data_IF_636052023200
#
_entry.id   IF_636052023200
#
_cell.length_a   1.000
_cell.length_b   1.000
_cell.length_c   1.000
_cell.angle_alpha   90.00
_cell.angle_beta   90.00
_cell.angle_gamma   90.00
#
_symmetry.space_group_name_H-M   'P 1'
#
loop_
_entity.id
_entity.type
_entity.pdbx_description
1 polymer ?
#
# COMPACT_ATOMS: atom_id res chain seq x y z
N UNK A 1 -3.81 -9.16 30.91
CA UNK A 1 -4.37 -8.42 30.47
C UNK A 1 -3.63 -8.85 28.96
N UNK A 2 -5.18 -9.42 28.33
CA UNK A 2 -5.40 -9.60 26.45
C UNK A 2 -4.73 -8.27 26.34
N UNK A 3 -3.67 -8.42 25.91
CA UNK A 3 -2.81 -7.65 24.62
C UNK A 3 -3.37 -8.37 23.13
N UNK A 4 -4.74 -7.69 23.04
CA UNK A 4 -4.94 -7.50 21.52
C UNK A 4 -3.42 -6.81 20.80
N UNK A 5 -2.71 -8.11 19.86
CA UNK A 5 -1.95 -7.56 19.14
C UNK A 5 -2.42 -7.13 17.96
N UNK A 6 -2.35 -5.56 17.95
CA UNK A 6 -2.97 -5.24 16.21
C UNK A 6 -1.91 -4.81 15.16
N UNK A 7 -2.15 -4.36 14.25
CA UNK A 7 -3.76 -4.93 13.51
C UNK A 7 -3.97 -6.68 13.61
N UNK A 8 -5.20 -7.01 13.16
CA UNK A 8 -5.25 -8.10 13.19
C UNK A 8 -4.99 -9.10 12.25
N UNK A 9 -5.38 -7.86 10.55
CA UNK A 9 -4.89 -8.12 9.39
C UNK A 9 -4.60 -6.62 8.57
N UNK A 10 -3.66 -6.31 8.45
CA UNK A 10 -3.41 -5.63 7.33
C UNK A 10 -2.96 -5.55 5.81
N UNK A 11 -3.78 -4.83 4.95
CA UNK A 11 -4.05 -5.43 3.19
C UNK A 11 -2.42 -4.25 2.72
N UNK A 12 -1.28 -4.72 2.58
CA UNK A 12 -0.24 -4.16 2.16
C UNK A 12 -0.70 -3.98 0.53
N UNK A 13 -1.19 -3.12 -0.09
CA UNK A 13 -1.59 -2.60 -1.57
C UNK A 13 -0.10 -2.01 -2.28
N UNK A 14 0.38 -3.10 -2.92
CA UNK A 14 1.04 -2.97 -4.34
C UNK A 14 0.37 -2.83 -5.88
N UNK A 15 1.21 -2.47 -6.60
CA UNK A 15 1.23 -2.27 -7.87
C UNK A 15 1.82 -1.01 -8.28
N UNK A 16 1.94 -1.03 -9.84
CA UNK A 16 2.48 0.36 -10.22
C UNK A 16 1.34 1.87 -10.15
N UNK A 17 1.77 2.93 -11.28
CA UNK A 17 1.24 4.18 -11.16
C UNK A 17 -0.10 3.80 -11.30
N UNK A 18 -1.31 4.45 -11.11
CA UNK A 18 -2.46 4.68 -11.74
C UNK A 18 -3.49 3.15 -11.76
N UNK A 19 -2.58 2.18 -11.14
CA UNK A 19 -3.38 1.32 -11.02
C UNK A 19 -4.90 1.03 -9.57
N UNK A 20 -5.31 1.61 -9.14
CA UNK A 20 -6.46 1.71 -8.39
C UNK A 20 -6.17 1.92 -6.92
N UNK A 21 -4.39 1.68 -5.68
CA UNK A 21 -4.53 1.18 -4.86
C UNK A 21 -5.00 2.43 -3.81
N UNK A 22 -5.38 3.36 -4.25
CA UNK A 22 -6.13 4.55 -4.14
C UNK A 22 -7.38 4.08 -3.76
N UNK A 23 -7.92 3.75 -4.68
CA UNK A 23 -9.34 3.90 -4.86
C UNK A 23 -9.80 2.74 -3.97
N UNK A 24 -8.98 1.52 -3.82
CA UNK A 24 -9.23 0.36 -3.01
C UNK A 24 -8.94 0.55 -1.84
N UNK A 25 -7.98 1.42 -1.33
CA UNK A 25 -7.89 2.34 0.05
C UNK A 25 -9.12 2.88 0.45
N UNK A 26 -9.59 3.66 -0.72
CA UNK A 26 -11.13 4.51 -0.05
C UNK A 26 -12.39 3.51 0.20
N UNK A 27 -12.22 2.80 -0.65
CA UNK A 27 -13.26 1.30 -0.27
C UNK A 27 -13.21 0.79 1.18
N UNK A 28 -11.63 0.24 1.34
CA UNK A 28 -11.85 -0.40 2.11
C UNK A 28 -11.75 0.56 3.60
N UNK A 29 -11.64 1.81 3.73
CA UNK A 29 -12.27 2.70 4.93
C UNK A 29 -13.50 3.09 4.73
N UNK A 30 -14.33 2.95 4.36
CA UNK A 30 -15.83 3.03 3.73
C UNK A 30 -16.35 1.63 4.33
N UNK A 31 -15.71 0.73 4.67
CA UNK A 31 -16.30 -1.26 4.63
C UNK A 31 -15.54 -1.11 6.49
N UNK A 32 -15.01 -0.08 7.05
CA UNK A 32 -14.18 -0.12 8.45
C UNK A 32 -12.97 -1.01 8.75
N UNK A 33 -12.23 -0.45 7.32
CA UNK A 33 -10.71 -1.22 7.21
C UNK A 33 -9.76 0.19 7.34
N UNK A 34 -9.50 0.65 7.94
CA UNK A 34 -8.37 1.76 7.88
C UNK A 34 -7.64 2.06 7.11
N UNK A 35 -7.75 3.09 6.64
CA UNK A 35 -6.85 3.40 5.39
C UNK A 35 -5.64 4.13 5.75
N UNK A 36 -4.36 3.47 5.61
CA UNK A 36 -3.33 4.62 5.76
C UNK A 36 -2.18 4.60 4.57
N UNK A 37 -1.17 5.24 4.56
CA UNK A 37 -0.11 5.60 3.52
C UNK A 37 1.33 4.94 4.22
N UNK A 38 2.06 4.03 3.56
CA UNK A 38 3.25 3.71 4.07
C UNK A 38 4.11 4.73 4.67
N UNK A 39 4.48 5.60 3.88
CA UNK A 39 5.45 6.77 4.35
C UNK A 39 4.83 7.56 5.27
N UNK A 40 3.74 7.80 5.95
CA UNK A 40 2.96 8.06 7.35
C UNK A 40 3.20 7.62 8.17
N UNK A 41 2.95 5.98 7.93
CA UNK A 41 3.18 5.16 9.30
C UNK A 41 4.31 5.18 9.17
N UNK A 42 5.62 4.84 8.19
CA UNK A 42 7.25 5.16 8.55
C UNK A 42 7.59 6.29 9.41
N UNK A 43 6.75 7.46 9.26
CA UNK A 43 7.49 8.80 9.18
C UNK A 43 6.75 8.83 10.80
N UNK A 44 5.39 8.33 11.03
CA UNK A 44 4.34 8.24 12.50
C UNK A 44 5.34 8.91 13.55
N UNK A 45 6.16 8.64 14.08
CA UNK A 45 6.87 9.23 15.29
C UNK A 45 7.57 10.54 14.79
N UNK A 46 7.78 10.86 13.60
CA UNK A 46 8.76 12.09 13.23
C UNK A 46 7.78 13.30 13.05
N UNK A 47 6.87 12.39 12.76
CA UNK A 47 5.68 13.75 12.80
C UNK A 47 5.09 13.82 13.75
N UNK A 48 5.08 13.40 14.86
CA UNK A 48 4.60 13.96 16.49
C UNK A 48 5.44 14.56 16.53
N UNK A 49 7.11 14.96 16.44
CA UNK A 49 7.60 15.95 17.44
C UNK A 49 7.21 17.21 16.31
N UNK A 50 7.72 16.53 14.94
CA UNK A 50 7.60 17.92 14.11
C UNK A 50 6.93 17.59 13.08
N UNK A 51 6.15 18.98 12.96
CA UNK A 51 4.28 18.61 12.02
C UNK A 51 4.87 19.19 10.45
N UNK A 52 5.85 19.61 10.59
CA UNK A 52 6.25 20.20 9.07
C UNK A 52 7.19 19.44 7.97
N UNK A 53 7.52 17.55 8.83
CA UNK A 53 8.21 16.71 8.45
C UNK A 53 7.50 16.04 7.13
N UNK A 54 7.94 16.17 5.90
CA UNK A 54 7.42 15.67 4.85
C UNK A 54 7.87 14.20 4.69
N UNK A 55 6.77 13.30 4.92
CA UNK A 55 7.06 12.09 5.24
C UNK A 55 7.51 10.76 4.45
N UNK A 56 7.51 11.49 2.63
CA UNK A 56 8.09 10.94 1.73
C UNK A 56 9.69 11.15 1.62
N UNK A 57 10.25 12.54 1.91
CA UNK A 57 11.47 12.74 1.56
C UNK A 57 11.91 12.24 2.95
N UNK A 58 11.26 12.15 4.57
CA UNK A 58 12.04 11.69 5.52
C UNK A 58 11.84 9.84 4.94
N UNK A 59 10.75 9.12 4.33
CA UNK A 59 10.97 7.77 3.50
C UNK A 59 12.06 7.12 2.95
N UNK A 60 12.51 8.32 2.15
CA UNK A 60 13.23 8.00 1.05
C UNK A 60 14.99 8.40 1.61
N UNK A 61 15.33 9.23 2.49
CA UNK A 61 16.23 9.35 3.27
C UNK A 61 16.81 8.30 4.72
N UNK A 62 16.11 8.10 5.08
CA UNK A 62 15.76 6.47 5.89
C UNK A 62 15.95 5.42 5.20
N UNK A 63 15.90 5.19 3.79
CA UNK A 63 16.27 4.05 3.44
C UNK A 63 17.48 4.47 2.76
N UNK A 64 18.06 5.52 2.07
CA UNK A 64 19.42 5.46 2.08
C UNK A 64 19.86 5.60 2.79
N UNK A 65 20.16 5.82 4.43
CA UNK A 65 20.74 5.88 5.40
C UNK A 65 21.10 4.51 5.90
N UNK A 66 19.89 3.41 6.02
CA UNK A 66 19.53 2.41 7.14
C UNK A 66 19.47 1.11 6.39
N UNK A 67 18.88 1.41 4.95
CA UNK A 67 18.79 -0.02 4.46
C UNK A 67 17.36 -0.24 4.32
N UNK A 68 16.72 -0.71 3.25
CA UNK A 68 15.41 -1.24 3.00
C UNK A 68 15.06 -2.34 4.89
N UNK A 69 15.84 -3.34 5.06
CA UNK A 69 15.46 -4.00 5.59
C UNK A 69 14.79 -3.09 7.34
N UNK A 70 15.69 -2.22 7.77
CA UNK A 70 15.59 -1.12 8.75
C UNK A 70 14.25 -0.72 8.45
N UNK A 71 14.20 -0.22 7.51
CA UNK A 71 12.21 0.41 7.09
C UNK A 71 11.14 -0.30 7.01
N UNK A 72 11.84 -1.62 6.84
CA UNK A 72 10.62 -2.78 6.98
C UNK A 72 10.19 -2.88 8.33
N UNK A 73 11.26 -2.99 9.04
CA UNK A 73 10.94 -3.40 10.35
C UNK A 73 10.17 -2.11 11.35
N UNK A 74 10.95 -0.98 10.78
CA UNK A 74 10.43 0.52 11.28
C UNK A 74 8.83 0.35 11.08
N UNK A 75 8.50 0.04 9.37
CA UNK A 75 7.16 -0.06 9.22
C UNK A 75 6.35 -1.10 10.15
N UNK A 76 6.59 -2.37 10.09
CA UNK A 76 6.05 -3.07 11.37
C UNK A 76 6.18 -2.74 12.90
N UNK A 77 6.89 -1.76 13.21
CA UNK A 77 6.84 -1.63 14.78
C UNK A 77 5.82 -0.42 14.86
N UNK A 78 6.05 0.55 13.50
CA UNK A 78 5.27 1.78 13.76
C UNK A 78 3.82 1.81 13.38
N UNK A 79 3.32 0.83 12.18
CA UNK A 79 2.04 0.35 12.07
C UNK A 79 1.25 -0.56 13.52
N UNK A 80 1.98 -1.30 14.50
CA UNK A 80 1.46 -1.84 15.32
C UNK A 80 1.62 -0.94 16.22
N UNK A 81 2.12 -0.09 16.49
CA UNK A 81 2.34 0.95 18.22
C UNK A 81 0.77 1.55 17.05
N UNK A 82 0.38 2.35 16.03
CA UNK A 82 -0.42 2.91 15.33
C UNK A 82 -1.58 2.28 16.00
N UNK A 83 -2.16 1.22 15.47
CA UNK A 83 -3.37 0.16 15.52
C UNK A 83 -3.17 -0.28 16.73
N UNK A 84 -2.69 -0.62 17.72
CA UNK A 84 -2.84 -0.66 19.44
C UNK A 84 -3.27 0.09 20.10
N UNK A 85 -2.60 1.82 19.79
CA UNK A 85 -2.95 2.93 20.70
C UNK A 85 -4.47 3.33 20.37
N UNK A 86 -5.00 3.03 18.85
CA UNK A 86 -6.22 3.44 18.11
C UNK A 86 -7.18 2.28 17.82
N UNK A 87 -6.93 1.27 18.75
CA UNK A 87 -7.50 -0.21 18.54
C UNK A 87 -8.41 -0.58 17.72
N UNK A 88 -7.56 -0.38 16.32
CA UNK A 88 -7.67 -0.71 15.28
C UNK A 88 -7.16 -2.28 14.58
N UNK A 89 -8.53 -3.12 14.59
CA UNK A 89 -8.07 -4.23 14.15
C UNK A 89 -7.77 -4.59 12.47
N UNK A 90 -8.54 -3.90 11.54
CA UNK A 90 -8.50 -3.79 10.37
C UNK A 90 -7.47 -2.79 9.29
N UNK A 91 -6.45 -2.57 9.04
CA UNK A 91 -5.97 -1.67 7.95
C UNK A 91 -6.15 -2.05 6.52
N UNK A 92 -5.65 -1.16 5.98
CA UNK A 92 -5.46 -0.85 4.61
C UNK A 92 -3.95 0.09 4.36
N UNK A 93 -2.86 -0.05 3.84
CA UNK A 93 -1.48 0.42 3.59
C UNK A 93 -1.51 0.57 2.27
N UNK A 94 -1.19 1.71 1.62
CA UNK A 94 -0.81 2.11 0.41
C UNK A 94 0.16 2.09 0.17
N UNK A 95 0.93 2.52 -1.42
CA UNK A 95 2.36 1.97 -1.50
C UNK A 95 3.42 1.08 -1.10
N UNK A 96 3.27 0.22 -1.02
CA UNK A 96 4.36 -1.20 -0.62
C UNK A 96 4.51 -1.13 -2.59
N UNK A 97 6.00 -0.62 -2.74
CA UNK A 97 7.01 -0.57 -3.49
C UNK A 97 8.55 -1.32 -3.89
N UNK A 98 8.76 -1.21 -2.67
CA UNK A 98 10.00 -2.65 -2.56
C UNK A 98 9.70 -3.57 -2.23
N UNK A 99 10.31 -4.66 -3.11
CA UNK A 99 10.12 -6.41 -2.97
C UNK A 99 10.98 -6.80 -2.00
N UNK A 100 11.89 -6.23 -1.33
CA UNK A 100 12.49 -6.84 -0.21
C UNK A 100 11.88 -6.24 1.25
N UNK A 101 11.48 -5.35 1.06
CA UNK A 101 9.87 -5.15 1.95
C UNK A 101 9.30 -6.22 2.46
N UNK A 102 8.71 -6.00 1.05
CA UNK A 102 7.20 -7.17 1.12
C UNK A 102 8.02 -8.32 1.29
N UNK A 103 8.90 -8.86 1.04
CA UNK A 103 9.53 -10.18 1.59
C UNK A 103 9.61 -10.43 2.90
N UNK A 104 10.36 -9.69 3.85
CA UNK A 104 11.28 -9.16 5.03
C UNK A 104 9.36 -9.11 5.67
N UNK A 105 8.57 -8.55 5.46
CA UNK A 105 7.09 -7.80 6.53
C UNK A 105 6.20 -9.45 6.41
N UNK A 106 6.64 -9.81 4.75
CA UNK A 106 5.72 -11.33 4.75
C UNK A 106 6.47 -12.76 6.41
N UNK A 107 7.81 -12.44 5.94
CA UNK A 107 8.36 -12.99 6.48
C UNK A 107 8.13 -13.11 8.11
N UNK A 108 8.43 -12.00 8.83
CA UNK A 108 7.73 -11.82 10.22
C UNK A 108 6.90 -12.17 10.20
N UNK A 109 5.49 -11.95 9.93
CA UNK A 109 4.58 -11.95 10.12
C UNK A 109 3.06 -12.47 9.18
N UNK A 110 3.44 -14.07 8.79
CA UNK A 110 2.90 -13.64 7.13
C UNK A 110 1.37 -14.23 7.35
N UNK A 111 0.75 -14.25 8.74
CA UNK A 111 -0.98 -14.49 9.03
C UNK A 111 -1.62 -13.10 9.17
N UNK A 112 -0.82 -12.25 9.28
CA UNK A 112 -1.03 -10.72 10.01
C UNK A 112 -0.98 -10.04 8.37
N UNK A 113 -0.25 -9.53 7.65
CA UNK A 113 -0.02 -8.70 6.69
C UNK A 113 -0.29 -10.06 5.23
N UNK A 114 -1.13 -9.09 4.48
CA UNK A 114 -2.15 -9.88 3.47
C UNK A 114 -1.45 -8.23 2.36
N UNK A 115 0.03 -9.46 1.40
CA UNK A 115 0.14 -8.61 0.37
C UNK A 115 -0.95 -8.46 -0.51
N UNK A 116 -1.62 -7.31 -0.89
CA UNK A 116 -2.53 -7.62 -2.13
C UNK A 116 -2.17 -6.74 -3.43
N UNK A 117 -1.55 -7.24 -4.59
CA UNK A 117 -1.23 -6.57 -5.72
C UNK A 117 -2.16 -6.63 -6.76
N UNK A 118 -2.39 -5.04 -6.53
CA UNK A 118 -3.58 -4.42 -7.84
C UNK A 118 -3.12 -4.19 -9.48
N UNK A 119 -3.07 -5.76 -10.00
CA UNK A 119 -2.82 -5.44 -11.64
C UNK A 119 -3.62 -4.40 -12.58
N UNK A 120 -3.21 -4.28 -13.09
CA UNK A 120 -3.90 -3.18 -14.51
C UNK A 120 -2.48 -2.74 -15.32
N UNK A 121 -2.50 -3.58 -17.02
CA UNK A 121 -2.23 -2.99 -18.01
C UNK A 121 -1.86 -1.57 -18.23
N UNK A 122 -0.73 -1.17 -18.60
CA UNK A 122 0.05 -0.25 -18.90
C UNK A 122 -1.35 1.12 -19.65
N UNK A 123 -2.14 0.87 -20.42
CA UNK A 123 -2.47 1.45 -21.33
C UNK A 123 -3.54 1.78 -20.96
N UNK A 124 -4.23 0.58 -19.95
CA UNK A 124 -5.63 1.46 -18.86
C UNK A 124 -5.26 2.62 -18.08
N UNK A 125 -3.61 2.26 -17.47
CA UNK A 125 -3.34 3.00 -16.68
C UNK A 125 -3.10 4.45 -16.78
N UNK A 126 -2.26 4.63 -18.20
CA UNK A 126 -2.77 5.76 -19.08
C UNK A 126 -3.69 6.59 -19.40
N UNK A 127 -4.46 5.84 -19.93
CA UNK A 127 -5.87 6.37 -19.63
C UNK A 127 -6.55 7.21 -18.39
N UNK A 128 -6.18 6.35 -17.23
CA UNK A 128 -6.46 7.09 -16.33
C UNK A 128 -5.75 8.41 -15.67
N UNK A 129 -4.56 7.76 -15.95
CA UNK A 129 -3.59 9.36 -15.82
C UNK A 129 -3.82 10.56 -17.08
N UNK A 130 -4.47 10.31 -17.78
CA UNK A 130 -4.89 10.78 -19.53
C UNK A 130 -6.26 11.54 -18.65
N UNK A 131 -7.08 10.98 -17.63
CA UNK A 131 -8.50 11.74 -17.65
C UNK A 131 -7.84 12.07 -16.26
N UNK A 132 -7.23 11.88 -15.28
CA UNK A 132 -7.11 12.30 -13.74
C UNK A 132 -6.38 13.96 -13.75
N UNK A 133 -5.24 13.79 -15.10
CA UNK A 133 -4.25 15.37 -15.14
C UNK A 133 -5.11 16.64 -16.64
N UNK A 134 -5.64 15.64 -16.97
CA UNK A 134 -6.69 16.34 -18.14
C UNK A 134 -6.01 16.54 -19.22
N UNK A 135 -4.84 15.42 -19.69
CA UNK A 135 -3.71 15.53 -21.00
C UNK A 135 -3.87 14.93 -21.86
N UNK A 136 -3.14 14.64 -23.09
CA UNK A 136 -2.61 14.26 -24.06
C UNK A 136 -2.25 12.61 -23.47
N UNK A 137 -2.06 11.69 -24.72
CA UNK A 137 -1.51 10.45 -24.34
C UNK A 137 -0.17 10.38 -23.81
N UNK A 138 0.90 12.01 -25.09
CA UNK A 138 2.23 11.62 -24.87
C UNK A 138 2.20 12.64 -23.06
N UNK A 139 1.45 13.41 -23.00
CA UNK A 139 2.21 14.35 -21.69
C UNK A 139 1.53 13.42 -20.61
N UNK A 140 0.65 12.32 -20.61
CA UNK A 140 0.27 11.38 -19.73
C UNK A 140 1.64 10.09 -19.49
N UNK A 141 2.14 9.91 -20.79
CA UNK A 141 3.20 8.88 -20.78
C UNK A 141 4.34 9.59 -20.04
N UNK A 142 4.38 10.95 -20.16
CA UNK A 142 5.73 11.69 -19.23
C UNK A 142 5.31 11.85 -17.57
N UNK A 143 4.42 12.15 -17.46
CA UNK A 143 3.80 11.65 -15.85
C UNK A 143 4.37 10.72 -15.25
N UNK A 144 3.52 9.79 -15.96
CA UNK A 144 3.70 8.03 -15.56
C UNK A 144 4.85 7.50 -15.31
N UNK A 145 4.81 7.20 -16.77
CA UNK A 145 6.42 6.28 -17.11
C UNK A 145 7.85 6.18 -16.05
N UNK A 146 8.20 8.05 -16.05
CA UNK A 146 9.19 7.91 -14.95
C UNK A 146 8.61 7.01 -13.36
N UNK A 147 7.38 7.65 -13.28
CA UNK A 147 7.64 6.86 -11.80
C UNK A 147 7.31 5.91 -11.88
N UNK A 148 6.80 4.97 -12.65
CA UNK A 148 6.89 3.62 -12.89
C UNK A 148 8.08 2.98 -12.80
N UNK A 149 9.30 3.44 -13.69
CA UNK A 149 10.51 3.07 -13.81
C UNK A 149 11.16 3.32 -12.57
N UNK A 150 10.90 4.29 -11.72
CA UNK A 150 11.18 4.23 -9.88
C UNK A 150 10.60 3.34 -9.47
N UNK A 151 9.42 2.85 -10.02
CA UNK A 151 9.11 1.98 -8.94
C UNK A 151 9.30 0.61 -9.02
N UNK A 152 9.59 0.01 -10.47
CA UNK A 152 10.12 -1.04 -11.21
C UNK A 152 11.74 -1.34 -10.68
N UNK A 153 12.67 -0.24 -10.15
CA UNK A 153 13.83 -0.40 -9.92
C UNK A 153 13.95 -0.78 -8.80
N UNK A 154 13.11 -1.04 -7.47
CA UNK A 154 12.54 -1.26 -6.39
C UNK A 154 11.95 -2.75 -5.97
N UNK A 155 11.60 -3.45 -8.26
CA UNK A 155 10.75 -4.44 -7.60
C UNK A 155 9.40 -4.88 -7.63
N UNK A 156 8.99 -3.34 -7.39
CA UNK A 156 7.29 -3.16 -7.19
C UNK A 156 6.52 -4.22 -8.44
N UNK A 157 6.96 -4.60 -9.45
CA UNK A 157 5.97 -5.59 -10.36
C UNK A 157 6.16 -6.51 -9.95
N UNK A 158 7.61 -7.02 -9.15
CA UNK A 158 7.81 -8.64 -9.07
C UNK A 158 7.12 -8.81 -7.56
N UNK A 159 6.55 -7.81 -6.72
CA UNK A 159 5.73 -8.41 -5.77
C UNK A 159 4.32 -9.09 -6.13
N UNK A 160 4.07 -8.71 -7.56
CA UNK A 160 3.37 -9.79 -7.81
C UNK A 160 3.16 -11.37 -7.62
N UNK A 161 4.85 -11.91 -8.27
CA UNK A 161 4.95 -13.39 -7.90
C UNK A 161 4.97 -13.87 -6.42
N UNK A 162 4.98 -12.59 -5.35
CA UNK A 162 4.49 -13.31 -4.05
C UNK A 162 3.75 -12.58 -3.08
N UNK A 163 2.65 -11.78 -3.88
CA UNK A 163 1.12 -11.38 -3.55
C UNK A 163 0.37 -12.79 -2.66
N UNK A 164 0.08 -12.62 -1.68
CA UNK A 164 -1.43 -13.50 -1.21
C UNK A 164 -2.72 -13.10 -1.48
N UNK A 165 -2.69 -12.09 -2.50
CA UNK A 165 -3.97 -11.88 -3.38
C UNK A 165 -3.28 -10.80 -4.57
N UNK A 166 -3.68 -11.15 -5.70
CA UNK A 166 -3.86 -10.85 -7.07
C UNK A 166 -5.38 -9.78 -7.45
N UNK A 167 -5.61 -8.80 -7.47
CA UNK A 167 -6.69 -8.01 -8.00
C UNK A 167 -6.56 -7.87 -9.32
N UNK A 168 -7.44 -8.33 -10.50
CA UNK A 168 -7.43 -7.70 -11.73
C UNK A 168 -8.38 -6.17 -11.37
N UNK A 169 -7.47 -5.43 -12.37
CA UNK A 169 -8.49 -3.96 -11.81
C UNK A 169 -8.66 -3.37 -13.47
N UNK A 170 -8.75 -4.41 -14.56
CA UNK A 170 -9.38 -3.72 -15.89
C UNK A 170 -10.71 -3.56 -16.16
N UNK A 171 -11.93 -4.13 -15.29
CA UNK A 171 -13.17 -4.06 -15.32
C UNK A 171 -13.63 -2.65 -14.88
N UNK A 172 -15.06 -2.28 -14.41
CA UNK A 172 -15.70 -1.54 -13.91
C UNK A 172 -15.23 -1.22 -12.38
N UNK A 173 -15.60 -0.30 -12.22
CA UNK A 173 -15.47 0.02 -10.39
C UNK A 173 -16.21 -0.55 -9.41
N UNK A 174 -17.14 -1.30 -9.75
CA UNK A 174 -18.25 -2.25 -9.01
C UNK A 174 -17.70 -3.79 -9.22
N UNK A 175 -16.62 -3.78 -10.25
CA UNK A 175 -15.69 -5.54 -10.37
C UNK A 175 -14.90 -4.92 -9.52
N UNK A 176 -13.99 -4.28 -9.30
CA UNK A 176 -12.81 -3.79 -8.08
C UNK A 176 -13.65 -3.87 -6.81
N UNK A 177 -14.58 -2.94 -6.26
CA UNK A 177 -14.77 -3.26 -5.23
C UNK A 177 -15.53 -4.67 -5.11
N UNK A 178 -16.59 -5.43 -6.06
CA UNK A 178 -17.04 -6.83 -5.39
C UNK A 178 -15.59 -7.90 -5.01
N UNK A 179 -14.53 -7.86 -5.98
CA UNK A 179 -12.93 -8.42 -5.11
C UNK A 179 -12.66 -8.05 -4.52
N UNK A 180 -12.53 -6.70 -3.65
CA UNK A 180 -12.52 -6.15 -2.55
C UNK A 180 -13.22 -6.73 -1.61
N UNK A 181 -14.24 -6.46 -1.14
CA UNK A 181 -15.22 -7.11 -0.39
C UNK A 181 -14.92 -8.95 -0.31
N UNK A 182 -14.63 -9.71 -1.50
CA UNK A 182 -14.81 -11.04 -1.37
C UNK A 182 -13.14 -11.24 -0.45
N UNK A 183 -11.98 -10.52 -0.74
CA UNK A 183 -11.16 -10.14 0.19
C UNK A 183 -11.16 -10.04 1.66
N UNK A 184 -12.05 -8.92 1.70
CA UNK A 184 -12.21 -8.59 3.14
C UNK A 184 -12.98 -9.56 3.90
N UNK A 185 -13.97 -9.89 3.21
CA UNK A 185 -14.83 -11.11 4.13
C UNK A 185 -13.77 -12.75 4.36
N UNK A 186 -13.02 -12.86 3.15
CA UNK A 186 -11.95 -13.96 3.65
C UNK A 186 -11.11 -13.57 4.79
N UNK A 187 -10.66 -12.16 5.00
CA UNK A 187 -9.27 -12.02 6.03
C UNK A 187 -10.00 -11.74 6.91
N UNK A 188 -11.22 -10.51 6.94
CA UNK A 188 -11.58 -9.90 8.42
C UNK A 188 -12.72 -10.65 8.93
N UNK A 189 -12.82 -10.64 10.10
CA UNK A 189 -14.27 -10.99 10.60
C UNK A 189 -14.90 -9.44 10.37
N UNK A 190 -15.99 -9.22 9.46
CA UNK A 190 -16.88 -7.95 9.22
C UNK A 190 -17.90 -8.21 9.77
N UNK A 191 -18.35 -7.62 10.58
CA UNK A 191 -19.75 -7.65 11.50
C UNK A 191 -20.94 -7.03 10.34
#
# INVERSE_FOLDING_TARGET
>A
MNTNDYPEKAFLLSGLSECGKSTAGMYFDSIGIKRMKLVKVLAYKEMKKNKNINPYEYAVELAKEKGEIFVAQKFIDNLTDICNRENTRYCSVESLIYRRNAEYIKSKMPDRFIITYIDMPEKERLKRQMIRSRVDIEEAKKIMLPRDKIKMSHGAHEIKNIADVVINNEGSLEELYSQLLKMSKKYCKLE
#
